data_IF_645524928032
#
_entry.id   IF_645524928032
#
_cell.length_a   1.000
_cell.length_b   1.000
_cell.length_c   1.000
_cell.angle_alpha   90.00
_cell.angle_beta   90.00
_cell.angle_gamma   90.00
#
_symmetry.space_group_name_H-M   'P 1'
#
loop_
_entity.id
_entity.type
_entity.pdbx_description
1 polymer ?
#
# COMPACT_ATOMS: atom_id res chain seq x y z
N UNK A 1 7.87 -2.44 -22.86
CA UNK A 1 7.57 -2.68 -21.23
C UNK A 1 7.82 -3.76 -20.60
N UNK A 2 8.57 -3.77 -19.55
CA UNK A 2 8.82 -4.78 -18.57
C UNK A 2 7.67 -5.76 -18.03
N UNK A 3 7.68 -7.18 -18.27
CA UNK A 3 6.17 -7.80 -17.89
C UNK A 3 7.17 -8.26 -16.61
N UNK A 4 7.88 -7.89 -16.04
CA UNK A 4 8.30 -8.55 -14.77
C UNK A 4 7.88 -8.26 -13.75
N UNK A 5 7.29 -7.39 -13.36
CA UNK A 5 6.61 -6.81 -12.38
C UNK A 5 5.65 -8.14 -11.62
N UNK A 6 6.16 -8.29 -10.50
CA UNK A 6 5.38 -9.18 -10.05
C UNK A 6 4.45 -8.64 -8.95
N UNK A 7 3.18 -8.45 -8.92
CA UNK A 7 2.09 -7.96 -8.22
C UNK A 7 2.34 -8.51 -6.88
N UNK A 8 2.66 -7.95 -5.84
CA UNK A 8 2.80 -8.49 -4.41
C UNK A 8 1.59 -7.76 -3.60
N UNK A 9 1.12 -8.78 -2.68
CA UNK A 9 0.27 -8.21 -1.86
C UNK A 9 0.53 -6.92 -0.91
N UNK A 10 0.40 -6.03 -0.99
CA UNK A 10 0.96 -5.19 0.70
C UNK A 10 0.43 -5.54 1.82
N UNK A 11 -0.74 -6.78 2.22
CA UNK A 11 -0.92 -7.19 3.43
C UNK A 11 0.01 -8.25 3.55
N UNK A 12 0.46 -9.39 2.88
CA UNK A 12 1.31 -10.82 2.96
C UNK A 12 2.25 -10.72 1.63
N UNK A 13 3.65 -10.35 2.00
CA UNK A 13 4.82 -10.21 1.05
C UNK A 13 5.25 -11.85 0.72
N UNK A 14 5.06 -12.34 1.98
CA UNK A 14 5.03 -13.89 2.07
C UNK A 14 4.35 -14.82 1.02
N UNK A 15 3.20 -14.21 0.21
CA UNK A 15 2.24 -14.89 -0.77
C UNK A 15 2.61 -14.05 -2.41
N UNK A 16 4.31 -13.95 -2.68
CA UNK A 16 4.52 -13.27 -3.80
C UNK A 16 3.45 -13.26 -5.04
N UNK A 17 3.24 -14.77 -5.26
CA UNK A 17 2.19 -15.07 -6.09
C UNK A 17 0.53 -14.57 -6.08
N UNK A 18 0.42 -14.50 -5.04
CA UNK A 18 -1.08 -14.87 -4.33
C UNK A 18 -2.14 -14.20 -5.71
N UNK A 19 -1.55 -12.80 -6.09
CA UNK A 19 -2.52 -12.67 -7.17
C UNK A 19 -2.45 -13.26 -8.67
N UNK A 20 -1.33 -13.13 -9.04
CA UNK A 20 -1.20 -14.29 -10.47
C UNK A 20 -2.02 -16.20 -9.68
N UNK A 21 -1.60 -16.40 -8.41
CA UNK A 21 -2.49 -17.76 -8.25
C UNK A 21 -3.83 -17.65 -8.22
N UNK A 22 -4.57 -16.41 -7.39
CA UNK A 22 -5.86 -16.19 -7.88
C UNK A 22 -6.32 -16.20 -9.42
N UNK A 23 -5.62 -15.39 -10.01
CA UNK A 23 -5.94 -15.32 -11.47
C UNK A 23 -6.12 -16.68 -12.08
N UNK A 24 -4.97 -17.66 -12.00
CA UNK A 24 -5.11 -18.75 -12.17
C UNK A 24 -6.22 -19.60 -11.81
N UNK A 25 -6.45 -19.59 -10.77
CA UNK A 25 -7.79 -20.28 -10.23
C UNK A 25 -9.06 -19.72 -10.61
N UNK A 26 -9.09 -18.43 -10.36
CA UNK A 26 -10.61 -17.84 -11.08
C UNK A 26 -10.82 -17.92 -12.72
N UNK A 27 -9.53 -18.34 -13.63
CA UNK A 27 -9.47 -17.91 -14.99
C UNK A 27 -9.93 -19.40 -15.12
N UNK A 28 -9.54 -20.53 -14.58
CA UNK A 28 -9.74 -21.95 -14.82
C UNK A 28 -11.48 -22.56 -14.40
N UNK A 29 -11.87 -21.59 -13.18
CA UNK A 29 -13.33 -21.46 -12.87
C UNK A 29 -14.49 -20.82 -14.28
N UNK A 30 -13.63 -20.16 -14.23
CA UNK A 30 -14.74 -18.80 -15.33
C UNK A 30 -14.62 -19.75 -16.92
N UNK A 31 -13.60 -20.60 -17.03
CA UNK A 31 -13.28 -21.40 -18.48
C UNK A 31 -13.86 -22.41 -18.42
N UNK A 32 -14.17 -22.94 -17.14
CA UNK A 32 -15.38 -24.38 -16.91
C UNK A 32 -16.37 -23.74 -17.12
N UNK A 33 -16.88 -22.57 -16.42
CA UNK A 33 -17.88 -22.20 -16.92
C UNK A 33 -18.88 -21.48 -18.18
N UNK A 34 -17.79 -21.25 -18.99
CA UNK A 34 -17.79 -20.69 -20.29
C UNK A 34 -17.54 -19.35 -20.22
N UNK A 35 -17.41 -19.09 -19.02
CA UNK A 35 -17.24 -17.19 -18.92
C UNK A 35 -16.16 -16.70 -19.86
N UNK A 36 -16.56 -15.61 -20.77
CA UNK A 36 -15.37 -15.41 -21.35
C UNK A 36 -15.17 -13.93 -21.07
N UNK A 37 -16.14 -12.89 -20.68
CA UNK A 37 -16.48 -11.63 -20.51
C UNK A 37 -16.69 -11.46 -18.98
N UNK A 38 -15.93 -10.32 -18.24
CA UNK A 38 -16.32 -10.46 -16.68
C UNK A 38 -16.33 -8.59 -16.48
N UNK A 39 -16.50 -8.41 -15.31
CA UNK A 39 -16.46 -6.87 -15.14
C UNK A 39 -15.87 -6.99 -13.73
N UNK A 40 -14.83 -6.21 -13.47
CA UNK A 40 -13.90 -5.89 -12.51
C UNK A 40 -14.65 -4.52 -12.01
N UNK A 41 -14.49 -5.25 -10.12
CA UNK A 41 -15.12 -4.12 -9.20
C UNK A 41 -13.61 -3.89 -8.19
N UNK A 42 -14.16 -2.52 -8.02
CA UNK A 42 -12.93 -1.90 -7.28
C UNK A 42 -13.80 -0.92 -6.22
N UNK A 43 -12.94 -0.70 -5.09
CA UNK A 43 -13.16 0.53 -4.46
C UNK A 43 -12.78 2.07 -4.87
N UNK A 44 -11.51 1.96 -5.46
CA UNK A 44 -11.06 3.41 -5.57
C UNK A 44 -9.94 2.49 -6.97
N UNK A 45 -10.16 3.62 -7.99
CA UNK A 45 -9.03 3.45 -9.25
C UNK A 45 -8.57 4.57 -9.26
N UNK A 46 -6.68 4.59 -9.16
CA UNK A 46 -6.33 5.85 -9.36
C UNK A 46 -5.87 6.07 -10.65
N UNK A 47 -4.07 5.54 -10.74
CA UNK A 47 -3.79 5.57 -11.92
C UNK A 47 -4.19 4.26 -12.74
N UNK A 48 -4.60 3.32 -12.13
CA UNK A 48 -5.33 2.15 -13.13
C UNK A 48 -4.45 1.29 -13.29
N UNK A 49 -2.95 1.59 -13.04
CA UNK A 49 -1.84 0.72 -13.36
C UNK A 49 -2.29 -0.87 -12.51
N UNK A 50 -2.01 -1.03 -11.69
CA UNK A 50 -2.80 -2.16 -11.05
C UNK A 50 -3.65 -3.15 -12.00
N UNK A 51 -5.12 -1.97 -12.24
CA UNK A 51 -6.08 -2.93 -12.78
C UNK A 51 -5.72 -3.13 -14.15
N UNK A 52 -4.88 -2.45 -15.11
CA UNK A 52 -4.29 -2.86 -16.19
C UNK A 52 -3.66 -3.87 -16.21
N UNK A 53 -2.67 -4.60 -15.31
CA UNK A 53 -2.01 -5.76 -14.93
C UNK A 53 -2.50 -6.43 -15.14
N UNK A 54 -3.68 -6.85 -14.10
CA UNK A 54 -4.89 -7.74 -13.66
C UNK A 54 -5.64 -7.93 -15.14
N UNK A 55 -5.97 -6.92 -15.92
CA UNK A 55 -6.58 -7.24 -17.48
C UNK A 55 -5.68 -7.77 -17.96
N UNK A 56 -4.70 -7.63 -18.01
CA UNK A 56 -3.44 -8.10 -19.45
C UNK A 56 -3.16 -9.67 -18.70
N UNK A 57 -3.69 -10.13 -17.27
CA UNK A 57 -3.34 -11.32 -16.79
C UNK A 57 -4.50 -12.19 -17.28
N UNK A 58 -5.88 -11.54 -17.28
CA UNK A 58 -6.96 -12.41 -17.50
C UNK A 58 -7.09 -12.73 -18.71
N UNK A 59 -6.65 -11.66 -19.64
CA UNK A 59 -6.04 -11.80 -21.40
C UNK A 59 -5.99 -13.42 -21.84
N UNK A 60 -4.85 -13.45 -21.31
CA UNK A 60 -3.53 -14.50 -21.44
C UNK A 60 -4.39 -15.36 -20.89
N UNK A 61 -5.93 -15.86 -20.35
CA UNK A 61 -6.60 -16.86 -20.24
C UNK A 61 -7.46 -16.82 -20.91
N UNK A 62 -8.04 -15.98 -22.09
CA UNK A 62 -8.64 -15.88 -22.76
C UNK A 62 -9.71 -15.29 -22.47
N UNK A 63 -9.65 -14.60 -21.10
CA UNK A 63 -10.70 -14.00 -20.39
C UNK A 63 -10.75 -12.27 -20.71
N UNK A 64 -11.86 -11.73 -21.35
CA UNK A 64 -12.06 -10.73 -21.44
C UNK A 64 -12.68 -9.42 -20.26
N UNK A 65 -11.77 -8.51 -19.80
CA UNK A 65 -12.38 -7.20 -19.07
C UNK A 65 -12.94 -6.87 -19.70
N UNK A 66 -14.27 -6.39 -19.70
CA UNK A 66 -14.61 -5.60 -21.07
C UNK A 66 -15.27 -4.22 -20.18
N UNK A 67 -15.18 -4.21 -18.76
CA UNK A 67 -15.42 -3.12 -17.67
C UNK A 67 -15.02 -3.30 -16.46
N UNK A 68 -14.54 -1.75 -15.80
CA UNK A 68 -14.49 -1.61 -14.56
C UNK A 68 -15.77 -0.99 -14.00
N UNK A 69 -16.32 -1.33 -12.50
CA UNK A 69 -17.27 -0.46 -12.07
C UNK A 69 -16.26 -0.21 -9.92
N UNK A 70 -16.40 1.04 -9.91
CA UNK A 70 -15.54 1.64 -8.42
C UNK A 70 -16.58 2.36 -7.75
N UNK A 71 -16.25 2.86 -6.41
CA UNK A 71 -16.97 3.94 -6.31
C UNK A 71 -16.03 5.06 -6.34
N UNK A 72 -14.79 5.20 -6.23
CA UNK A 72 -14.47 6.37 -6.81
C UNK A 72 -12.91 6.22 -7.89
N UNK A 73 -13.17 7.22 -8.65
CA UNK A 73 -11.90 7.57 -10.02
C UNK A 73 -11.63 8.88 -9.89
N UNK A 74 -10.05 8.37 -10.35
CA UNK A 74 -9.84 9.80 -11.23
C UNK A 74 -10.09 9.96 -12.42
N UNK A 75 -10.17 11.51 -12.81
CA UNK A 75 -10.07 11.45 -14.19
C UNK A 75 -9.11 11.24 -14.98
N UNK A 76 -8.20 10.62 -14.63
CA UNK A 76 -6.63 10.11 -15.38
C UNK A 76 -7.33 8.69 -16.09
N UNK A 77 -8.02 7.58 -15.00
CA UNK A 77 -8.03 6.58 -14.96
C UNK A 77 -9.73 6.13 -15.77
N UNK A 78 -10.50 7.32 -15.21
CA UNK A 78 -11.69 7.62 -16.12
C UNK A 78 -11.53 7.22 -17.78
N UNK A 79 -10.72 8.08 -18.07
CA UNK A 79 -10.20 8.54 -19.66
C UNK A 79 -9.37 7.44 -19.97
N UNK A 80 -8.45 6.94 -19.45
CA UNK A 80 -7.68 5.52 -19.69
C UNK A 80 -8.84 4.28 -19.74
N UNK A 81 -9.46 4.19 -19.16
CA UNK A 81 -10.57 2.74 -19.76
C UNK A 81 -11.84 2.78 -19.89
N UNK A 82 -12.26 4.00 -20.25
CA UNK A 82 -13.52 4.27 -21.28
C UNK A 82 -12.78 4.74 -22.78
N UNK A 83 -11.46 4.92 -22.97
CA UNK A 83 -11.07 4.33 -24.19
C UNK A 83 -10.23 2.75 -24.05
N UNK A 84 -10.14 2.10 -23.53
CA UNK A 84 -9.55 0.75 -24.11
C UNK A 84 -10.47 -0.65 -23.84
N UNK A 85 -12.16 -0.05 -22.90
CA UNK A 85 -12.60 -1.18 -22.08
C UNK A 85 -13.99 -1.37 -23.12
N UNK A 86 -14.77 -1.57 -23.58
CA UNK A 86 -15.98 -1.57 -24.43
C UNK A 86 -17.13 -0.96 -23.59
N UNK A 87 -17.17 -1.78 -22.48
CA UNK A 87 -17.85 -1.27 -20.84
C UNK A 87 -17.55 -0.03 -20.30
N UNK A 88 -16.12 0.48 -20.72
CA UNK A 88 -15.51 1.95 -20.30
C UNK A 88 -15.45 1.41 -18.43
N UNK A 89 -14.76 2.41 -17.92
CA UNK A 89 -15.33 2.54 -16.18
C UNK A 89 -16.55 3.12 -15.86
N UNK A 90 -17.13 2.68 -14.96
CA UNK A 90 -18.54 3.58 -14.28
C UNK A 90 -17.63 3.45 -12.86
N UNK A 91 -18.00 5.19 -12.09
CA UNK A 91 -17.58 5.19 -10.77
C UNK A 91 -18.90 6.12 -10.32
N UNK A 92 -19.39 6.12 -8.79
CA UNK A 92 -19.59 6.94 -8.44
C UNK A 92 -19.32 8.34 -8.07
N UNK A 93 -18.02 8.08 -7.86
CA UNK A 93 -17.92 9.89 -7.90
C UNK A 93 -16.30 10.19 -8.85
N UNK A 94 -16.43 11.22 -9.47
CA UNK A 94 -14.95 10.78 -9.95
C UNK A 94 -14.23 12.04 -9.81
N UNK A 95 -13.04 12.01 -9.24
CA UNK A 95 -12.20 13.33 -9.30
C UNK A 95 -11.49 13.84 -10.05
N UNK A 96 -12.14 14.57 -10.19
CA UNK A 96 -11.63 15.89 -11.43
C UNK A 96 -10.50 16.57 -11.36
N UNK A 97 -9.95 16.89 -10.12
CA UNK A 97 -8.77 17.54 -9.45
C UNK A 97 -7.34 16.33 -9.45
N UNK A 98 -6.59 17.14 -9.41
CA UNK A 98 -4.81 16.32 -9.98
C UNK A 98 -4.79 15.21 -8.43
N UNK A 99 -5.26 13.68 -8.30
CA UNK A 99 -4.81 13.57 -7.70
C UNK A 99 -3.38 12.66 -7.64
N UNK A 100 -2.40 12.72 -6.48
CA UNK A 100 -0.76 12.40 -6.49
C UNK A 100 -0.80 11.27 -6.14
N UNK A 101 -1.38 11.39 -4.70
CA UNK A 101 -1.24 9.62 -4.26
C UNK A 101 -2.54 9.61 -3.07
N UNK A 102 -2.87 8.07 -2.57
CA UNK A 102 -3.21 8.18 -1.75
C UNK A 102 -2.99 7.18 -0.57
N UNK A 103 -2.83 7.55 0.68
CA UNK A 103 -2.18 7.01 1.77
C UNK A 103 -3.29 7.21 3.06
N UNK A 104 -3.71 5.65 3.24
CA UNK A 104 -4.09 5.64 4.22
C UNK A 104 -3.54 6.51 5.86
N UNK A 105 -4.42 6.95 6.66
CA UNK A 105 -3.83 7.75 7.78
C UNK A 105 -3.13 6.66 9.10
N UNK A 106 -3.43 5.50 9.11
CA UNK A 106 -2.66 4.55 9.67
C UNK A 106 -1.51 4.32 9.05
N UNK A 107 -0.97 4.55 8.11
CA UNK A 107 0.48 3.95 7.12
C UNK A 107 1.43 5.51 7.80
N UNK A 108 1.09 6.39 7.71
CA UNK A 108 1.70 7.49 8.94
C UNK A 108 2.14 7.43 10.49
N UNK A 109 1.69 5.87 10.91
CA UNK A 109 1.76 5.91 12.25
C UNK A 109 2.99 4.55 12.68
N UNK A 110 3.95 5.01 13.58
CA UNK A 110 4.57 4.08 13.59
C UNK A 110 4.16 2.65 14.23
N UNK A 111 4.37 1.35 13.59
CA UNK A 111 3.98 -0.11 14.61
C UNK A 111 2.40 -0.22 14.48
N UNK A 112 1.99 0.53 13.80
CA UNK A 112 0.26 0.18 14.05
C UNK A 112 0.23 -0.86 12.25
N UNK A 113 -0.34 -2.01 13.23
CA UNK A 113 -0.95 -3.10 12.09
C UNK A 113 -1.30 -2.92 10.70
N UNK A 114 -0.25 -3.34 9.69
CA UNK A 114 -1.06 -3.15 8.28
C UNK A 114 -0.48 -1.45 7.83
N UNK A 115 0.49 -0.82 8.85
CA UNK A 115 1.35 0.43 8.32
C UNK A 115 2.62 -0.07 7.86
N UNK A 116 2.62 1.37 6.62
CA UNK A 116 3.75 0.98 5.59
C UNK A 116 4.04 0.24 5.04
N UNK A 117 4.81 -0.11 3.84
CA UNK A 117 5.30 -0.87 3.23
C UNK A 117 6.15 -2.39 4.10
N UNK A 118 5.62 -3.06 3.38
CA UNK A 118 6.34 -4.62 3.73
C UNK A 118 7.83 -4.77 2.64
N UNK A 119 9.08 -4.96 3.01
CA UNK A 119 9.74 -5.58 2.62
C UNK A 119 10.90 -6.63 2.89
N UNK A 120 11.37 -7.11 2.33
CA UNK A 120 11.92 -8.15 2.44
C UNK A 120 13.74 -8.02 2.55
N UNK A 121 14.32 -8.52 4.07
CA UNK A 121 15.66 -7.89 4.41
C UNK A 121 16.08 -9.46 4.79
N UNK A 122 17.66 -10.42 4.71
CA UNK A 122 17.71 -11.53 5.07
C UNK A 122 16.89 -12.72 5.24
N UNK A 123 15.63 -12.29 4.17
CA UNK A 123 14.75 -13.57 4.00
C UNK A 123 13.94 -13.35 5.45
N UNK A 124 13.57 -12.03 6.05
CA UNK A 124 12.71 -11.63 7.17
C UNK A 124 11.36 -10.79 6.17
N UNK A 125 10.68 -10.50 6.85
CA UNK A 125 9.86 -9.68 6.40
C UNK A 125 9.47 -8.53 7.21
N UNK A 126 9.80 -7.15 6.70
CA UNK A 126 9.86 -6.15 7.89
C UNK A 126 8.66 -5.31 7.52
N UNK A 127 8.07 -4.16 8.07
CA UNK A 127 7.36 -3.14 7.83
C UNK A 127 8.54 -1.74 7.79
N UNK A 128 8.29 -0.96 6.76
CA UNK A 128 8.81 0.26 6.07
C UNK A 128 7.97 1.18 6.52
N UNK A 129 7.62 1.64 7.59
CA UNK A 129 6.87 3.54 7.56
C UNK A 129 7.45 4.15 6.35
N UNK A 130 6.15 4.93 5.74
CA UNK A 130 6.48 5.84 5.15
C UNK A 130 6.91 7.28 4.81
N UNK A 131 7.82 7.00 6.60
CA UNK A 131 8.86 8.27 6.51
C UNK A 131 9.96 7.90 7.22
N UNK A 132 11.12 8.78 7.32
CA UNK A 132 12.23 8.86 7.85
C UNK A 132 12.28 8.76 9.32
N UNK A 133 12.90 7.67 9.91
CA UNK A 133 14.43 7.32 8.83
C UNK A 133 14.24 6.03 8.50
N UNK A 134 13.10 5.61 8.71
CA UNK A 134 12.56 3.93 8.35
C UNK A 134 12.26 3.86 6.78
N UNK A 135 12.21 4.74 6.23
CA UNK A 135 11.39 4.74 4.82
C UNK A 135 11.51 6.45 3.91
N UNK A 136 11.46 5.83 2.74
CA UNK A 136 11.29 7.26 2.02
C UNK A 136 9.95 7.78 1.72
N UNK A 137 9.57 8.50 2.01
CA UNK A 137 8.01 9.57 1.74
C UNK A 137 8.48 10.67 0.33
N UNK A 138 9.45 10.56 -0.51
CA UNK A 138 9.37 11.06 -1.57
C UNK A 138 8.85 9.93 -2.20
N UNK A 139 9.47 8.81 -2.30
CA UNK A 139 9.20 7.74 -3.39
C UNK A 139 7.77 7.09 -3.12
N UNK A 140 7.49 7.06 -1.93
CA UNK A 140 6.02 6.18 -1.01
C UNK A 140 4.57 7.01 -1.13
N UNK A 141 4.89 8.04 -0.85
CA UNK A 141 3.62 9.23 -0.72
C UNK A 141 4.02 10.17 -1.11
N UNK A 142 4.62 10.61 -2.40
CA UNK A 142 4.47 11.69 -2.93
C UNK A 142 4.84 12.71 -2.21
N UNK A 143 5.51 12.89 -1.13
CA UNK A 143 5.77 14.15 -0.41
C UNK A 143 7.40 15.19 -1.36
N UNK A 144 6.59 16.40 -1.69
CA UNK A 144 7.65 17.20 -2.12
C UNK A 144 9.05 16.74 -1.56
N UNK A 145 10.51 16.66 -2.05
CA UNK A 145 11.78 16.29 -1.57
C UNK A 145 11.97 17.32 -0.64
N UNK A 146 11.50 18.93 -0.58
CA UNK A 146 11.77 19.72 0.54
C UNK A 146 11.00 19.70 1.71
N UNK A 147 10.04 19.25 1.35
CA UNK A 147 9.26 18.85 2.86
C UNK A 147 9.20 17.64 3.49
N UNK A 148 9.84 16.36 2.76
CA UNK A 148 10.13 15.40 3.60
C UNK A 148 11.20 15.22 5.09
N UNK A 149 11.42 16.55 5.37
CA UNK A 149 11.49 16.59 6.71
C UNK A 149 10.96 16.89 7.44
N UNK A 150 10.22 17.76 7.34
CA UNK A 150 9.10 18.32 8.19
C UNK A 150 8.06 17.35 8.61
N UNK A 151 7.77 16.67 7.06
CA UNK A 151 6.82 15.57 6.95
C UNK A 151 7.03 14.40 8.09
N UNK A 152 8.47 14.08 8.42
CA UNK A 152 8.85 12.34 8.58
C UNK A 152 8.93 13.17 10.20
N UNK A 153 9.36 14.69 10.73
CA UNK A 153 9.09 14.70 11.85
C UNK A 153 7.69 14.92 12.25
N UNK A 154 6.57 15.16 11.68
CA UNK A 154 5.47 15.12 12.03
C UNK A 154 4.62 13.45 12.16
N UNK A 155 5.52 12.84 11.41
CA UNK A 155 4.98 11.26 11.66
C UNK A 155 5.41 10.86 12.70
N UNK A 156 6.69 11.33 13.08
CA UNK A 156 7.48 10.44 14.30
C UNK A 156 6.53 11.17 15.35
N UNK A 157 6.30 12.42 15.86
CA UNK A 157 5.88 13.25 16.79
C UNK A 157 4.17 12.23 17.29
N UNK A 158 3.28 12.03 16.07
CA UNK A 158 2.19 11.68 16.22
C UNK A 158 2.07 10.10 16.74
N UNK A 159 3.32 9.55 16.01
CA UNK A 159 3.52 8.54 16.84
C UNK A 159 4.16 7.76 17.88
N UNK A 160 4.61 8.94 18.46
CA UNK A 160 4.71 9.43 19.85
C UNK A 160 4.11 9.66 20.69
N UNK A 161 3.37 10.57 20.56
CA UNK A 161 2.11 10.52 21.59
C UNK A 161 1.33 10.00 21.34
N UNK A 162 0.80 9.02 20.25
CA UNK A 162 -0.23 7.91 20.21
C UNK A 162 0.60 6.51 20.93
N UNK A 163 1.89 6.39 20.65
CA UNK A 163 2.93 4.98 22.04
C UNK A 163 2.56 5.46 23.43
N UNK A 164 2.51 7.26 23.54
CA UNK A 164 2.38 7.33 24.89
C UNK A 164 1.29 7.01 25.64
N UNK A 165 0.34 7.29 25.13
CA UNK A 165 -0.90 7.52 25.08
C UNK A 165 -1.65 5.47 25.54
N UNK A 166 -1.13 4.65 24.82
CA UNK A 166 -1.30 3.82 24.60
C UNK A 166 -1.15 2.91 25.92
N UNK A 167 0.94 3.07 26.35
CA UNK A 167 1.06 2.62 27.17
C UNK A 167 0.52 4.02 28.57
N UNK A 168 0.11 4.69 28.89
CA UNK A 168 -0.37 5.39 29.56
C UNK A 168 -2.11 4.56 30.08
N UNK A 169 -2.53 4.51 29.28
CA UNK A 169 -4.16 3.70 29.27
C UNK A 169 -3.72 2.09 29.54
N UNK A 170 -2.89 1.93 29.29
CA UNK A 170 -2.68 -0.17 29.52
C UNK A 170 -1.93 -0.36 30.84
N UNK A 171 -1.31 0.82 31.30
CA UNK A 171 0.04 0.61 32.29
C UNK A 171 1.01 -0.15 32.22
N UNK A 172 1.73 -0.30 30.77
CA UNK A 172 2.84 -0.93 30.35
C UNK A 172 3.40 -0.30 29.64
N UNK A 173 4.53 -0.79 29.20
CA UNK A 173 5.65 -0.58 28.02
C UNK A 173 5.54 -1.65 27.30
N UNK A 174 5.36 -0.85 26.02
CA UNK A 174 5.50 -1.60 24.57
C UNK A 174 6.80 -1.82 23.66
N UNK A 175 7.39 -3.21 23.84
CA UNK A 175 9.17 -3.41 22.55
C UNK A 175 8.62 -3.12 21.69
N UNK A 176 10.08 -3.34 20.31
CA UNK A 176 9.35 -3.59 19.58
C UNK A 176 9.16 -4.86 18.99
N UNK A 177 9.57 -6.05 19.89
CA UNK A 177 9.03 -7.35 19.55
C UNK A 177 7.54 -7.67 19.71
N UNK A 178 6.96 -6.81 20.42
CA UNK A 178 5.84 -6.93 21.22
C UNK A 178 4.70 -6.57 20.07
N UNK A 179 5.14 -5.56 18.73
CA UNK A 179 3.92 -5.16 17.86
C UNK A 179 4.10 -6.51 16.99
N UNK A 180 2.98 -6.32 16.48
CA UNK A 180 2.11 -7.69 15.71
C UNK A 180 3.35 -7.80 14.46
N UNK A 181 4.04 -6.98 13.96
CA UNK A 181 4.93 -6.56 12.62
C UNK A 181 6.64 -6.24 12.65
N UNK A 182 6.85 -6.84 12.17
CA UNK A 182 8.71 -6.44 12.94
C UNK A 182 8.82 -5.14 11.38
N UNK A 183 9.73 -4.33 12.25
CA UNK A 183 9.82 -2.71 11.76
C UNK A 183 11.26 -2.74 11.39
N UNK A 184 11.58 -1.98 10.06
CA UNK A 184 13.05 -2.06 9.66
C UNK A 184 14.16 -1.33 10.21
N UNK A 185 15.02 -2.04 10.46
CA UNK A 185 16.08 -0.81 11.48
C UNK A 185 16.13 -0.42 12.54
N UNK A 186 14.89 -1.85 13.30
CA UNK A 186 14.97 -1.30 14.99
C UNK A 186 15.17 -2.96 15.84
N UNK A 187 15.77 -2.68 17.13
CA UNK A 187 16.01 -3.34 17.64
C UNK A 187 14.68 -3.90 18.87
N UNK A 188 14.30 -5.14 18.44
CA UNK A 188 13.46 -5.70 19.30
C UNK A 188 13.55 -5.47 20.50
N UNK A 189 14.20 -5.36 21.77
CA UNK A 189 14.51 -5.39 22.93
C UNK A 189 14.55 -3.60 23.34
N UNK A 190 14.38 -2.50 22.10
CA UNK A 190 13.83 -1.13 22.57
C UNK A 190 12.52 -1.59 22.88
N UNK A 191 12.18 -0.11 23.93
CA UNK A 191 10.58 0.10 23.90
C UNK A 191 10.37 1.03 22.51
N UNK A 192 9.11 0.87 22.03
CA UNK A 192 8.15 1.66 20.83
C UNK A 192 8.98 3.19 21.11
N UNK A 193 8.85 3.90 22.16
CA UNK A 193 9.07 5.10 22.52
C UNK A 193 10.31 5.73 22.26
N UNK A 194 11.26 4.85 22.80
CA UNK A 194 12.58 5.18 22.94
C UNK A 194 12.96 5.09 21.64
N UNK A 195 12.54 3.95 20.93
CA UNK A 195 13.15 3.90 19.48
C UNK A 195 12.81 5.27 18.01
N UNK A 196 11.21 5.90 18.48
CA UNK A 196 10.71 7.06 17.89
C UNK A 196 11.12 7.88 18.29
N UNK A 197 11.74 8.03 19.66
CA UNK A 197 12.91 9.39 20.15
C UNK A 197 13.97 9.81 19.24
N UNK A 198 14.80 8.41 19.51
CA UNK A 198 15.43 7.83 18.46
C UNK A 198 15.93 8.59 17.20
N UNK A 199 14.47 8.08 16.39
CA UNK A 199 14.39 8.47 15.26
C UNK A 199 14.18 9.63 15.36
N UNK A 200 13.80 10.20 16.26
CA UNK A 200 13.47 11.97 15.84
C UNK A 200 14.91 12.69 15.73
N UNK A 201 15.74 12.03 17.25
CA UNK A 201 17.19 12.35 17.17
C UNK A 201 17.98 13.01 16.00
N UNK A 202 17.99 11.41 15.29
CA UNK A 202 18.92 11.17 13.85
C UNK A 202 18.04 12.09 12.92
N UNK A 203 16.92 12.63 12.86
CA UNK A 203 16.46 13.70 11.79
C UNK A 203 16.79 15.09 12.45
N UNK A 204 17.24 15.62 13.54
CA UNK A 204 17.36 16.48 14.29
C UNK A 204 19.02 17.51 14.13
N UNK A 205 19.89 15.52 13.94
CA UNK A 205 21.31 15.86 14.07
C UNK A 205 21.94 16.94 12.44
N UNK A 206 20.82 16.68 11.41
CA UNK A 206 21.57 17.12 10.08
C UNK A 206 20.86 18.42 10.19
#
# INVERSE_FOLDING_TARGET
MDNSKQLVSRRNPNIPDYVDNLITILSTEFSKQGIKEIILLDDVVFSGSVLTTIINKFKKYNINVIGIRTCIATNESYQLFNKTLPLGLKCGFLMSNQVIDQICERDFYFGIAGSGISVIKNNEVYKAPYFKPYGNPVERSSIPKNEELRFSLSCLRRSLELWQEIERINRCRYLIKDLLEKIIDTNGNDSVVKTLKKGMNKLCIK
#
